data_IF_332715801042
#
_entry.id   IF_332715801042
#
_cell.length_a   1.000
_cell.length_b   1.000
_cell.length_c   1.000
_cell.angle_alpha   90.00
_cell.angle_beta   90.00
_cell.angle_gamma   90.00
#
_symmetry.space_group_name_H-M   'P 1'
#
loop_
_entity.id
_entity.type
_entity.pdbx_description
1 polymer ?
#
# COMPACT_ATOMS: atom_id res chain seq x y z
N UNK A 1 -9.87 -43.33 5.79
CA UNK A 1 -10.53 -41.88 5.13
C UNK A 1 -9.51 -41.06 4.95
N UNK A 2 -9.33 -40.20 3.85
CA UNK A 2 -7.97 -39.57 3.61
C UNK A 2 -8.66 -38.13 3.14
N UNK A 3 -8.35 -37.28 4.12
CA UNK A 3 -8.81 -35.43 3.83
C UNK A 3 -7.59 -35.36 3.44
N UNK A 4 -7.51 -34.77 2.00
CA UNK A 4 -6.84 -34.39 1.00
C UNK A 4 -7.53 -32.82 1.34
N UNK A 5 -6.90 -32.18 2.55
CA UNK A 5 -7.00 -30.81 2.64
C UNK A 5 -5.76 -30.00 1.71
N UNK A 6 -5.97 -29.29 0.84
CA UNK A 6 -4.66 -28.66 -0.13
C UNK A 6 -4.16 -27.35 1.11
N UNK A 7 -3.22 -27.53 1.56
CA UNK A 7 -2.71 -26.52 2.80
C UNK A 7 -2.71 -25.22 2.02
N UNK A 8 -3.25 -24.04 2.27
CA UNK A 8 -3.29 -22.77 2.32
C UNK A 8 -2.19 -22.10 1.83
N UNK A 9 -1.21 -21.84 0.60
CA UNK A 9 -0.21 -21.70 0.32
C UNK A 9 0.46 -20.26 0.56
N UNK A 10 1.35 -19.22 1.34
CA UNK A 10 1.47 -18.40 1.38
C UNK A 10 2.68 -17.78 1.27
N UNK A 11 3.37 -16.65 0.79
CA UNK A 11 5.02 -15.92 1.07
C UNK A 11 5.02 -14.90 2.07
N UNK A 12 5.47 -14.79 2.38
CA UNK A 12 6.09 -14.17 3.65
C UNK A 12 7.41 -13.47 2.96
N UNK A 13 7.64 -12.00 2.73
CA UNK A 13 8.92 -10.93 2.52
C UNK A 13 9.14 -10.51 3.62
N UNK A 14 10.10 -10.32 4.27
CA UNK A 14 10.88 -9.64 5.14
C UNK A 14 11.95 -8.77 5.10
N UNK A 15 11.72 -7.63 4.96
CA UNK A 15 12.70 -6.46 5.10
C UNK A 15 13.30 -6.50 6.22
N UNK A 16 14.86 -6.47 6.38
CA UNK A 16 15.12 -5.46 7.42
C UNK A 16 16.52 -4.83 7.00
N UNK A 17 16.75 -3.59 7.60
CA UNK A 17 18.10 -2.89 7.61
C UNK A 17 19.24 -3.24 8.52
N UNK A 18 20.66 -3.31 7.54
CA UNK A 18 21.52 -3.95 8.16
C UNK A 18 21.72 -3.64 9.69
N UNK A 19 21.94 -2.27 9.86
CA UNK A 19 21.93 -1.56 11.07
C UNK A 19 21.32 0.03 11.27
N UNK A 20 20.64 0.03 12.64
CA UNK A 20 20.18 1.45 12.57
C UNK A 20 21.27 3.04 12.15
N UNK A 21 22.14 2.64 11.57
CA UNK A 21 23.08 3.58 10.75
C UNK A 21 22.36 4.07 9.79
N UNK A 22 21.60 5.53 9.54
CA UNK A 22 21.14 5.82 8.30
C UNK A 22 21.79 6.18 7.68
N UNK A 23 23.10 5.47 7.40
CA UNK A 23 24.25 5.79 6.48
C UNK A 23 24.00 4.37 5.31
N UNK A 24 23.25 3.11 6.12
CA UNK A 24 23.57 2.05 5.19
C UNK A 24 21.91 1.75 4.53
N UNK A 25 22.14 2.15 3.36
CA UNK A 25 21.13 1.98 2.28
C UNK A 25 20.57 1.05 1.83
N UNK A 26 21.08 -0.33 2.83
CA UNK A 26 21.19 -1.71 2.29
C UNK A 26 20.15 -2.69 3.00
N UNK A 27 19.17 -2.73 2.39
CA UNK A 27 17.59 -3.82 2.55
C UNK A 27 18.06 -5.58 2.62
N UNK A 28 18.32 -5.76 3.35
CA UNK A 28 18.46 -7.24 3.55
C UNK A 28 17.20 -8.10 3.06
N UNK A 29 16.84 -8.62 2.28
CA UNK A 29 15.64 -9.66 2.12
C UNK A 29 15.66 -10.93 2.46
N UNK A 30 14.55 -11.20 2.93
CA UNK A 30 14.28 -13.11 3.42
C UNK A 30 12.86 -13.52 3.31
N UNK A 31 12.68 -14.63 2.11
CA UNK A 31 11.49 -14.70 1.58
C UNK A 31 11.31 -15.89 2.10
N UNK A 32 10.18 -16.27 2.80
CA UNK A 32 9.85 -17.49 3.12
C UNK A 32 8.62 -18.38 2.43
N UNK A 33 8.63 -19.36 1.70
CA UNK A 33 7.82 -19.81 0.87
C UNK A 33 7.31 -21.54 1.90
N UNK A 34 5.66 -21.15 2.28
CA UNK A 34 5.30 -22.14 3.02
C UNK A 34 5.04 -23.35 2.30
N UNK A 35 4.92 -23.69 1.11
CA UNK A 35 5.03 -25.00 0.08
C UNK A 35 6.32 -25.38 0.52
N UNK A 36 7.59 -24.97 0.78
CA UNK A 36 8.74 -25.85 1.21
C UNK A 36 8.99 -25.78 2.52
N UNK A 37 7.98 -24.39 3.47
CA UNK A 37 8.76 -24.75 4.79
C UNK A 37 10.06 -23.68 4.87
N UNK A 38 10.32 -22.81 4.29
CA UNK A 38 11.59 -22.61 4.58
C UNK A 38 12.07 -21.34 3.95
N UNK A 39 13.01 -20.71 4.61
CA UNK A 39 13.72 -19.43 4.30
C UNK A 39 14.02 -19.00 3.67
N UNK A 40 14.91 -18.25 2.55
CA UNK A 40 15.37 -17.58 1.18
C UNK A 40 15.71 -16.80 1.82
N UNK A 41 17.61 -16.54 2.01
CA UNK A 41 17.62 -15.40 1.44
C UNK A 41 17.90 -14.82 0.37
N UNK A 42 17.48 -13.64 0.08
CA UNK A 42 17.80 -12.75 -1.59
C UNK A 42 19.26 -12.31 -1.65
N UNK A 43 19.85 -11.83 -2.78
CA UNK A 43 20.55 -10.85 -2.69
C UNK A 43 20.28 -9.22 -2.09
N UNK A 44 20.88 -8.72 -0.78
CA UNK A 44 20.99 -7.54 -0.14
C UNK A 44 20.77 -6.42 -1.74
N UNK A 45 19.79 -5.64 -1.33
CA UNK A 45 19.77 -4.54 -2.19
C UNK A 45 20.34 -3.53 -1.31
N UNK A 46 20.94 -2.52 -2.65
CA UNK A 46 21.60 -1.47 -2.16
C UNK A 46 20.51 -0.36 -2.99
N UNK A 47 19.65 0.48 -2.42
CA UNK A 47 19.02 1.90 -2.89
C UNK A 47 20.27 2.90 -2.85
N UNK A 48 19.58 3.98 -3.65
CA UNK A 48 20.60 4.77 -4.13
C UNK A 48 20.75 5.77 -3.15
N UNK A 49 19.52 6.01 -2.16
CA UNK A 49 19.56 7.31 -1.22
C UNK A 49 19.23 6.45 0.06
N UNK A 50 19.47 7.08 1.23
CA UNK A 50 18.96 6.68 2.06
C UNK A 50 17.13 6.58 2.29
N UNK A 51 16.85 5.59 1.37
CA UNK A 51 15.25 5.70 1.62
C UNK A 51 14.55 4.51 2.51
N UNK A 52 13.47 4.87 3.04
CA UNK A 52 13.09 4.18 4.15
C UNK A 52 11.72 3.66 3.36
N UNK A 53 11.55 2.04 3.21
CA UNK A 53 9.89 1.76 3.07
C UNK A 53 8.96 2.25 4.21
N UNK A 54 7.74 2.93 4.05
CA UNK A 54 7.36 3.65 5.48
C UNK A 54 6.43 2.29 5.52
N UNK A 55 6.08 2.04 6.92
CA UNK A 55 5.36 1.29 7.87
C UNK A 55 3.69 1.35 6.82
N UNK A 56 3.17 -0.09 6.85
CA UNK A 56 1.91 -0.05 6.19
C UNK A 56 1.79 -1.18 5.18
N UNK A 57 0.43 -1.49 4.56
CA UNK A 57 0.34 -3.09 4.10
C UNK A 57 0.86 -3.19 2.81
N UNK A 58 1.70 -3.74 2.48
CA UNK A 58 2.19 -4.10 1.01
C UNK A 58 1.18 -4.17 -0.22
N UNK A 59 0.72 -3.88 -0.98
CA UNK A 59 0.18 -4.15 -2.50
C UNK A 59 0.54 -5.35 -3.12
N UNK A 60 -0.01 -6.30 -3.35
CA UNK A 60 0.67 -7.03 -4.36
C UNK A 60 -0.17 -7.27 -5.62
N UNK A 61 0.36 -6.59 -6.58
CA UNK A 61 -0.08 -6.54 -7.97
C UNK A 61 0.67 -6.94 -9.28
N UNK A 62 0.36 -7.15 -10.12
CA UNK A 62 1.43 -7.47 -11.56
C UNK A 62 2.46 -8.54 -10.86
N UNK A 63 2.90 -9.29 -10.05
CA UNK A 63 3.90 -9.95 -9.48
C UNK A 63 4.97 -9.70 -8.66
N UNK A 64 4.60 -8.36 -8.46
CA UNK A 64 5.49 -7.46 -7.44
C UNK A 64 4.57 -6.87 -5.92
N UNK A 65 5.49 -6.65 -4.70
CA UNK A 65 5.07 -6.86 -3.71
C UNK A 65 5.46 -4.37 -4.22
N UNK A 66 4.43 -3.70 -3.66
CA UNK A 66 4.56 -2.43 -3.60
C UNK A 66 4.34 -1.78 -2.58
N UNK A 67 5.72 -1.05 -1.94
CA UNK A 67 5.03 -0.24 -0.95
C UNK A 67 5.89 1.62 -0.88
N UNK A 68 4.52 2.48 -0.49
CA UNK A 68 5.42 4.08 -0.25
C UNK A 68 6.96 3.90 0.02
N UNK A 69 7.58 4.69 -0.12
CA UNK A 69 8.67 5.49 0.37
C UNK A 69 8.73 6.89 1.04
N UNK A 70 9.43 7.20 2.14
CA UNK A 70 9.53 8.43 2.42
C UNK A 70 10.23 9.61 1.73
N UNK A 71 10.48 9.17 0.30
CA UNK A 71 10.67 10.06 -0.42
C UNK A 71 10.30 10.08 -2.24
N UNK A 72 8.71 9.99 -1.63
CA UNK A 72 7.55 9.86 -2.89
C UNK A 72 7.98 9.36 -4.17
N UNK A 73 8.34 8.08 -3.57
CA UNK A 73 8.30 6.77 -4.83
C UNK A 73 7.84 5.42 -4.05
N UNK A 74 7.06 4.71 -5.10
CA UNK A 74 6.60 3.51 -5.09
C UNK A 74 7.94 2.18 -4.81
N UNK A 75 8.11 1.73 -4.09
CA UNK A 75 9.27 0.44 -4.28
C UNK A 75 8.59 -0.21 -4.70
N UNK A 76 8.86 -1.29 -5.66
CA UNK A 76 8.43 -2.45 -6.30
C UNK A 76 9.39 -3.70 -5.96
N UNK A 77 9.24 -4.73 -5.16
CA UNK A 77 10.11 -6.18 -5.00
C UNK A 77 9.08 -6.68 -6.20
N UNK A 78 10.14 -7.32 -7.02
CA UNK A 78 9.47 -8.27 -7.65
C UNK A 78 10.11 -9.88 -7.22
N UNK A 79 9.23 -10.68 -7.04
CA UNK A 79 8.65 -11.91 -6.02
C UNK A 79 9.98 -12.98 -6.80
N UNK A 80 9.82 -13.00 -8.34
CA UNK A 80 10.40 -14.03 -9.48
C UNK A 80 11.90 -14.01 -9.32
N UNK A 81 12.08 -12.58 -9.77
CA UNK A 81 13.21 -12.22 -10.15
C UNK A 81 13.90 -12.25 -9.62
N UNK A 82 13.78 -11.71 -7.80
CA UNK A 82 14.21 -10.86 -6.58
C UNK A 82 14.86 -10.10 -7.35
N UNK A 83 14.16 -9.27 -8.50
CA UNK A 83 14.81 -7.70 -8.75
C UNK A 83 13.39 -6.75 -8.25
N UNK A 84 13.96 -5.12 -8.24
CA UNK A 84 13.23 -4.27 -7.93
C UNK A 84 13.69 -2.87 -8.59
N UNK A 85 12.61 -2.18 -8.52
CA UNK A 85 12.49 -1.32 -9.13
C UNK A 85 11.97 0.44 -8.25
N UNK A 86 11.87 1.52 -8.56
CA UNK A 86 11.70 2.42 -7.82
C UNK A 86 10.67 3.12 -9.11
N UNK A 87 9.45 3.39 -9.19
CA UNK A 87 8.45 4.48 -9.64
C UNK A 87 8.06 5.57 -8.56
N UNK A 88 8.39 6.99 -9.72
CA UNK A 88 8.04 7.90 -9.46
C UNK A 88 6.64 8.39 -8.72
N UNK A 89 5.98 8.70 -7.74
CA UNK A 89 4.75 9.33 -7.74
C UNK A 89 4.33 10.57 -8.31
N UNK A 90 3.01 9.90 -9.09
CA UNK A 90 2.52 11.32 -9.74
C UNK A 90 2.93 12.67 -9.49
N UNK A 91 3.50 13.64 -10.77
CA UNK A 91 3.75 14.30 -10.54
C UNK A 91 3.02 16.33 -9.76
N UNK A 92 1.82 15.86 -9.32
CA UNK A 92 1.18 16.89 -9.12
C UNK A 92 1.29 16.54 -7.69
N UNK A 93 1.55 15.16 -7.06
CA UNK A 93 1.47 14.66 -5.23
C UNK A 93 2.51 14.97 -5.11
N UNK A 94 3.75 15.06 -6.08
CA UNK A 94 4.81 15.58 -5.67
C UNK A 94 5.13 16.80 -5.06
N UNK A 95 4.47 17.90 -6.08
CA UNK A 95 4.70 19.01 -5.89
C UNK A 95 3.77 19.87 -4.39
N UNK A 96 2.48 18.79 -4.07
CA UNK A 96 1.89 18.82 -3.17
C UNK A 96 2.24 18.62 -2.02
N UNK A 97 3.65 17.98 -2.08
CA UNK A 97 4.25 17.86 -0.53
C UNK A 97 4.04 16.60 0.11
N UNK A 98 4.52 16.86 1.67
CA UNK A 98 4.17 15.50 2.40
C UNK A 98 3.45 15.57 3.42
N UNK A 99 2.50 16.66 3.41
CA UNK A 99 1.54 16.47 4.75
C UNK A 99 0.24 15.80 4.22
N UNK A 100 0.06 15.59 2.76
CA UNK A 100 -1.53 14.91 1.90
C UNK A 100 -0.80 13.67 2.34
N UNK A 101 -2.30 12.89 3.09
CA UNK A 101 -2.12 11.69 2.99
C UNK A 101 -1.93 10.59 1.99
N UNK A 102 -1.10 10.17 1.43
CA UNK A 102 -0.99 8.92 0.53
C UNK A 102 -0.86 7.86 0.95
N UNK A 103 -1.53 6.65 0.04
CA UNK A 103 -1.99 5.25 0.38
C UNK A 103 -2.00 4.08 -0.65
N UNK A 104 -1.66 3.44 -0.88
CA UNK A 104 -1.18 2.34 -2.06
C UNK A 104 -2.08 1.68 -1.99
N UNK A 105 -3.24 1.63 -2.64
CA UNK A 105 -4.43 0.60 -2.59
C UNK A 105 -4.36 -0.16 -3.77
N UNK A 106 -5.44 -1.51 -4.33
CA UNK A 106 -5.69 -2.42 -5.12
C UNK A 106 -6.77 -2.00 -5.73
N UNK A 107 -6.78 -1.41 -7.12
CA UNK A 107 -7.55 -1.02 -7.49
C UNK A 107 -7.97 -2.08 -8.85
N UNK A 108 -9.04 -2.82 -9.29
CA UNK A 108 -9.38 -4.00 -10.01
C UNK A 108 -7.85 -4.95 -9.78
N UNK A 109 -7.52 -4.55 -10.47
CA UNK A 109 -6.24 -5.35 -10.94
C UNK A 109 -4.76 -4.55 -11.01
N UNK A 110 -4.89 -3.79 -10.46
CA UNK A 110 -3.90 -2.49 -11.13
C UNK A 110 -3.23 -1.81 -9.27
N UNK A 111 -1.93 -1.47 -9.57
CA UNK A 111 -1.74 -0.46 -8.26
C UNK A 111 -2.00 0.83 -8.39
N UNK A 112 -2.77 0.94 -7.04
CA UNK A 112 -3.00 2.74 -7.38
C UNK A 112 -2.64 3.19 -5.96
N UNK A 113 -2.98 4.69 -6.41
CA UNK A 113 -2.88 5.47 -5.20
C UNK A 113 -3.80 6.38 -4.74
N UNK A 114 -4.20 6.12 -3.63
CA UNK A 114 -5.12 7.55 -2.65
C UNK A 114 -4.16 8.77 -2.99
N UNK A 115 -4.40 10.00 -3.28
CA UNK A 115 -4.17 11.40 -2.35
C UNK A 115 -4.96 12.19 -1.52
N UNK A 116 -4.77 12.41 -0.46
CA UNK A 116 -6.11 12.99 0.08
C UNK A 116 -5.57 14.12 0.29
N UNK A 117 -6.17 15.30 0.09
CA UNK A 117 -6.30 16.33 0.11
C UNK A 117 -7.19 17.16 1.58
N UNK A 118 -7.49 18.32 2.05
CA UNK A 118 -8.34 18.72 3.06
C UNK A 118 -10.07 18.50 2.67
N UNK A 119 -10.18 18.49 1.52
CA UNK A 119 -11.74 18.34 0.76
C UNK A 119 -11.83 17.58 -0.45
N UNK A 120 -10.98 16.39 -0.78
CA UNK A 120 -10.94 15.82 -2.18
C UNK A 120 -9.60 14.91 -2.02
N UNK A 121 -10.12 13.40 -2.51
CA UNK A 121 -9.55 12.63 -3.22
C UNK A 121 -9.30 12.14 -4.28
N UNK A 122 -8.12 12.18 -4.94
CA UNK A 122 -7.54 11.69 -5.84
C UNK A 122 -6.97 9.93 -5.94
N UNK A 123 -8.02 9.87 -6.58
CA UNK A 123 -7.77 8.19 -7.47
C UNK A 123 -6.58 8.35 -8.53
N UNK A 124 -5.20 7.63 -8.37
CA UNK A 124 -3.99 7.79 -9.32
C UNK A 124 -3.91 6.20 -10.17
N UNK A 125 -3.74 5.53 -10.92
CA UNK A 125 -3.75 4.35 -11.17
C UNK A 125 -2.76 4.75 -12.27
N UNK A 126 -1.52 3.11 -11.78
CA UNK A 126 -0.47 3.17 -12.50
C UNK A 126 -0.61 2.04 -13.83
N UNK A 127 -0.60 2.72 -14.82
CA UNK A 127 -0.64 1.60 -16.16
C UNK A 127 0.51 0.81 -16.30
N UNK A 128 0.44 -0.06 -17.11
CA UNK A 128 1.40 -0.95 -17.73
C UNK A 128 2.74 -0.18 -18.32
N UNK A 129 3.43 0.83 -18.72
CA UNK A 129 3.96 1.77 -19.02
C UNK A 129 4.82 2.42 -17.93
N UNK A 130 4.57 1.98 -16.26
CA UNK A 130 4.75 2.75 -15.37
C UNK A 130 4.64 4.20 -15.32
N UNK A 131 3.26 4.82 -16.11
CA UNK A 131 2.60 6.31 -15.70
C UNK A 131 1.77 6.37 -15.01
N UNK A 132 1.58 7.07 -14.42
CA UNK A 132 0.41 7.23 -13.37
C UNK A 132 -0.84 8.27 -14.10
N UNK A 133 -1.86 7.42 -13.86
CA UNK A 133 -3.16 8.19 -14.98
C UNK A 133 -4.22 8.93 -13.44
N UNK A 134 -4.53 9.95 -13.33
CA UNK A 134 -5.62 10.04 -12.68
C UNK A 134 -6.77 9.39 -12.81
N UNK A 135 -7.76 8.64 -12.09
CA UNK A 135 -8.95 8.06 -12.60
C UNK A 135 -10.21 9.34 -12.26
N UNK A 136 -9.56 9.75 -11.08
CA UNK A 136 -10.80 10.34 -10.31
C UNK A 136 -10.27 10.88 -9.28
N UNK A 137 -11.21 12.33 -9.29
CA UNK A 137 -11.41 13.39 -8.04
C UNK A 137 -12.64 12.98 -7.45
N UNK A 138 -12.45 12.90 -6.39
CA UNK A 138 -13.84 13.09 -5.44
C UNK A 138 -13.76 13.93 -4.54
N UNK A 139 -15.15 14.76 -4.35
CA UNK A 139 -14.84 15.91 -3.59
C UNK A 139 -15.32 15.41 -2.12
N UNK A 140 -14.91 15.27 -1.17
CA UNK A 140 -15.26 15.06 0.10
C UNK A 140 -15.86 16.53 1.24
N UNK A 141 -16.82 16.48 1.30
CA UNK A 141 -17.48 17.46 2.28
C UNK A 141 -17.31 17.46 3.57
N UNK A 142 -16.40 18.05 4.31
CA UNK A 142 -15.77 17.47 5.46
C UNK A 142 -15.40 16.36 6.09
N UNK A 143 -14.70 15.95 5.04
CA UNK A 143 -13.73 15.01 6.13
C UNK A 143 -13.45 15.14 7.67
N UNK A 144 -14.03 14.19 8.45
CA UNK A 144 -13.05 14.56 9.83
C UNK A 144 -11.75 13.99 9.46
N UNK A 145 -11.00 15.25 10.14
CA UNK A 145 -9.51 15.05 9.83
C UNK A 145 -8.89 14.22 9.95
N UNK A 146 -9.19 12.53 10.80
CA UNK A 146 -8.92 11.45 11.26
C UNK A 146 -9.36 10.02 10.35
N UNK A 147 -9.95 10.86 8.76
CA UNK A 147 -9.72 9.42 8.30
C UNK A 147 -8.72 9.02 7.51
N UNK A 148 -8.74 7.75 7.97
CA UNK A 148 -7.82 7.06 7.15
C UNK A 148 -8.52 5.84 6.48
N UNK A 149 -7.95 6.35 5.13
CA UNK A 149 -8.44 5.26 3.93
C UNK A 149 -7.50 3.90 4.19
N UNK A 150 -8.07 2.83 4.56
CA UNK A 150 -7.62 1.56 4.57
C UNK A 150 -7.47 0.32 3.28
N UNK A 151 -8.65 0.68 2.20
CA UNK A 151 -9.26 -0.29 1.88
C UNK A 151 -10.05 0.04 0.57
N UNK A 152 -9.73 -0.73 -0.85
CA UNK A 152 -10.66 -0.28 -2.11
C UNK A 152 -11.67 -1.91 -2.08
N UNK A 153 -12.96 -1.60 -1.33
CA UNK A 153 -13.21 -2.85 -0.98
C UNK A 153 -14.07 -3.40 -3.10
N UNK A 154 -14.55 -2.66 -3.53
CA UNK A 154 -14.76 -2.63 -5.46
C UNK A 154 -14.57 -1.32 -5.77
N UNK A 155 -14.43 -1.07 -6.95
CA UNK A 155 -14.20 -0.13 -8.06
C UNK A 155 -14.61 1.59 -7.50
N UNK A 156 -16.06 1.13 -6.84
CA UNK A 156 -16.39 2.41 -6.30
C UNK A 156 -16.77 2.56 -4.38
N UNK A 157 -16.33 1.50 -3.70
CA UNK A 157 -16.45 1.93 -2.44
C UNK A 157 -15.15 1.56 -1.97
N UNK A 158 -15.07 2.41 -0.89
CA UNK A 158 -13.46 2.19 -0.41
C UNK A 158 -14.25 2.38 1.42
N UNK A 159 -13.31 1.34 1.64
CA UNK A 159 -13.03 1.72 3.24
C UNK A 159 -12.66 2.27 4.02
N UNK A 160 -13.30 3.11 5.01
CA UNK A 160 -11.70 4.28 5.78
C UNK A 160 -12.43 4.09 6.99
N UNK A 161 -11.59 4.46 8.22
CA UNK A 161 -11.18 4.17 9.84
C UNK A 161 -11.09 5.70 10.14
N UNK A 162 -12.49 6.48 11.19
CA UNK A 162 -12.20 7.16 11.68
C UNK A 162 -11.44 6.80 13.32
N UNK A 163 -11.49 8.05 14.16
CA UNK A 163 -11.07 7.70 15.86
C UNK A 163 -12.47 6.51 15.94
N UNK A 164 -13.50 6.45 16.12
CA UNK A 164 -14.31 5.67 16.81
C UNK A 164 -15.51 5.17 15.90
N UNK A 165 -15.19 5.01 14.30
CA UNK A 165 -16.07 4.52 12.99
C UNK A 165 -15.17 3.74 12.35
N UNK A 166 -16.06 2.76 11.78
CA UNK A 166 -16.03 2.54 10.34
C UNK A 166 -16.42 2.92 9.17
N UNK A 167 -16.11 3.11 7.97
CA UNK A 167 -17.31 3.70 6.99
C UNK A 167 -17.11 3.25 5.56
N UNK A 168 -18.47 3.01 4.79
CA UNK A 168 -17.86 2.37 3.71
C UNK A 168 -18.39 3.53 2.46
N UNK A 169 -17.53 4.15 1.75
CA UNK A 169 -18.08 5.84 1.02
C UNK A 169 -18.02 5.06 -0.27
N UNK A 170 -19.13 5.20 -0.92
CA UNK A 170 -19.25 4.99 -2.39
C UNK A 170 -19.09 6.35 -3.32
N UNK A 171 -17.78 5.69 -4.04
CA UNK A 171 -17.23 6.80 -5.04
C UNK A 171 -18.06 7.48 -5.74
N UNK A 172 -18.79 6.47 -6.27
CA UNK A 172 -19.66 7.41 -7.22
C UNK A 172 -21.16 7.98 -7.16
N UNK A 173 -21.79 7.76 -6.12
CA UNK A 173 -23.04 8.49 -5.79
C UNK A 173 -22.75 9.39 -4.39
N UNK A 174 -21.25 9.53 -4.02
CA UNK A 174 -20.94 10.14 -2.93
C UNK A 174 -21.59 9.74 -1.49
N UNK A 175 -22.38 8.74 -1.48
CA UNK A 175 -23.34 7.56 -0.54
C UNK A 175 -22.06 7.00 0.59
N UNK A 176 -22.30 7.16 1.88
CA UNK A 176 -21.62 6.60 3.01
C UNK A 176 -22.62 5.86 4.12
N UNK A 177 -22.28 4.57 3.92
CA UNK A 177 -22.54 3.79 5.52
C UNK A 177 -21.43 4.02 6.61
N UNK A 178 -22.19 4.22 7.88
CA UNK A 178 -21.30 4.60 9.04
C UNK A 178 -21.41 3.11 9.60
N UNK A 179 -20.69 2.59 10.32
CA UNK A 179 -21.02 2.30 11.83
C UNK A 179 -20.20 2.65 13.11
N UNK A 180 -20.59 2.71 13.87
CA UNK A 180 -19.66 2.80 15.10
C UNK A 180 -19.03 1.90 15.83
N UNK A 181 -17.85 2.41 15.79
CA UNK A 181 -17.12 1.37 16.62
C UNK A 181 -16.41 1.15 17.71
N UNK A 182 -17.10 0.66 18.70
CA UNK A 182 -17.11 1.06 20.12
C UNK A 182 -15.82 0.63 20.48
N UNK A 183 -14.89 1.40 21.05
CA UNK A 183 -13.54 1.00 21.81
C UNK A 183 -13.55 -0.52 22.25
N UNK A 184 -12.69 -1.42 21.25
CA UNK A 184 -12.74 -2.66 21.87
C UNK A 184 -11.52 -2.17 23.17
N UNK A 185 -12.61 -2.27 24.48
CA UNK A 185 -11.99 -2.50 26.02
C UNK A 185 -10.72 -3.29 25.56
N UNK A 186 -9.17 -3.47 25.35
CA UNK A 186 -8.34 -4.19 25.34
C UNK A 186 -8.40 -4.47 26.76
N UNK A 187 -8.77 -5.78 27.45
CA UNK A 187 -8.26 -6.70 28.53
C UNK A 187 -7.22 -5.93 29.19
#
# INVERSE_FOLDING_TARGET
>A
MVAVSNPVRFIIVRFSSHRPNFRNNTLRIEIFYSKYNRWRRSKDIKLPHPTLILCGSAIFSNGAFHWLTNDDYVFAFDLNEANWITVLLPEEVVVMGEKNQKELVKYESHLALFFVGDEWIDLWVLDATEFWNKRKTIVVNNPDQCINFSDIYTSDVTFTTGFDKAMWYNLNNRSRTEVEVKDCICP
#
